data_IF_397150755053
#
_entry.id   IF_397150755053
#
_cell.length_a   1.000
_cell.length_b   1.000
_cell.length_c   1.000
_cell.angle_alpha   90.00
_cell.angle_beta   90.00
_cell.angle_gamma   90.00
#
_symmetry.space_group_name_H-M   'P 1'
#
loop_
_entity.id
_entity.type
_entity.pdbx_description
1 polymer ?
#
# COMPACT_ATOMS: atom_id res chain seq x y z
N UNK A 1 14.42 1.29 -20.61
CA UNK A 1 13.73 1.39 -19.52
C UNK A 1 12.44 0.77 -19.60
N UNK A 2 11.58 -0.04 -18.57
CA UNK A 2 10.67 -0.57 -18.07
C UNK A 2 9.04 -0.19 -18.61
N UNK A 3 8.27 -0.63 -18.32
CA UNK A 3 6.72 -0.28 -19.16
C UNK A 3 6.59 0.78 -18.14
N UNK A 4 6.54 -0.30 -16.95
CA UNK A 4 6.56 0.30 -15.25
C UNK A 4 6.21 1.19 -14.59
N UNK A 5 7.54 1.65 -15.50
CA UNK A 5 8.44 3.06 -14.53
C UNK A 5 8.24 4.31 -15.73
N UNK A 6 7.83 3.68 -17.19
CA UNK A 6 7.39 4.74 -17.96
C UNK A 6 6.23 5.61 -17.40
N UNK A 7 5.37 4.22 -16.98
CA UNK A 7 3.98 4.98 -16.63
C UNK A 7 3.77 5.23 -15.28
N UNK A 8 4.89 5.22 -14.46
CA UNK A 8 4.78 5.66 -13.45
C UNK A 8 5.06 7.34 -13.33
N UNK A 9 6.40 7.80 -14.34
CA UNK A 9 6.62 8.85 -14.83
C UNK A 9 5.28 9.79 -15.67
N UNK A 10 4.69 8.94 -15.90
CA UNK A 10 3.60 10.10 -16.76
C UNK A 10 2.31 10.17 -15.75
N UNK A 11 1.85 8.94 -14.86
CA UNK A 11 0.97 9.30 -13.87
C UNK A 11 1.62 10.00 -12.12
N UNK A 12 2.74 10.15 -12.16
CA UNK A 12 3.09 10.94 -11.23
C UNK A 12 3.27 11.88 -11.28
N UNK A 13 2.19 12.45 -10.61
CA UNK A 13 1.65 14.39 -10.47
C UNK A 13 2.72 15.29 -9.80
N UNK A 14 3.78 14.60 -8.82
CA UNK A 14 4.10 15.29 -8.42
C UNK A 14 5.70 15.82 -8.80
N UNK A 15 6.24 17.16 -8.77
CA UNK A 15 7.24 18.08 -9.13
C UNK A 15 8.54 17.40 -9.10
N UNK A 16 8.16 16.30 -8.09
CA UNK A 16 9.87 15.77 -8.05
C UNK A 16 9.89 14.36 -8.09
N UNK A 17 8.89 14.28 -9.30
CA UNK A 17 8.80 12.51 -10.36
C UNK A 17 9.90 11.78 -10.25
N UNK A 18 11.08 12.80 -10.81
CA UNK A 18 12.20 12.14 -11.12
C UNK A 18 13.27 12.04 -10.22
N UNK A 19 13.29 12.86 -9.22
CA UNK A 19 13.64 12.43 -7.71
C UNK A 19 12.91 11.03 -7.51
N UNK A 20 11.98 10.69 -6.91
CA UNK A 20 11.36 9.79 -6.48
C UNK A 20 11.59 8.42 -7.42
N UNK A 21 11.33 8.66 -9.61
CA UNK A 21 11.72 7.31 -9.97
C UNK A 21 13.27 6.94 -9.69
N UNK A 22 14.40 8.23 -9.52
CA UNK A 22 15.32 7.91 -8.79
C UNK A 22 15.83 6.68 -8.00
N UNK A 23 15.23 7.05 -6.58
CA UNK A 23 15.13 6.39 -5.50
C UNK A 23 14.08 5.23 -5.77
N UNK A 24 13.01 5.07 -6.00
CA UNK A 24 12.88 3.41 -6.86
C UNK A 24 13.88 2.60 -7.67
N UNK A 25 14.59 3.39 -8.47
CA UNK A 25 15.77 3.01 -9.58
C UNK A 25 16.54 2.53 -8.00
N UNK A 26 16.87 2.97 -7.42
CA UNK A 26 18.09 2.73 -6.19
C UNK A 26 18.00 1.56 -5.46
N UNK A 27 16.46 1.55 -5.32
CA UNK A 27 15.54 0.48 -4.43
C UNK A 27 16.07 -1.10 -5.51
N UNK A 28 16.03 -1.01 -6.19
CA UNK A 28 16.36 -2.03 -7.23
C UNK A 28 17.52 -2.92 -7.15
N UNK A 29 18.37 -2.35 -6.21
CA UNK A 29 19.90 -2.82 -5.93
C UNK A 29 19.73 -3.59 -4.76
N UNK A 30 18.90 -3.16 -4.06
CA UNK A 30 18.59 -3.67 -2.78
C UNK A 30 17.54 -4.99 -2.92
N UNK A 31 16.34 -4.56 -3.31
CA UNK A 31 15.36 -5.92 -3.77
C UNK A 31 15.16 -6.22 -5.19
N UNK A 32 14.42 -7.49 -5.57
CA UNK A 32 14.36 -8.40 -6.50
C UNK A 32 13.60 -7.52 -7.12
N UNK A 33 14.22 -7.45 -8.68
CA UNK A 33 13.66 -6.90 -9.83
C UNK A 33 12.20 -6.87 -10.18
N UNK A 34 11.94 -8.26 -10.05
CA UNK A 34 10.28 -8.51 -10.45
C UNK A 34 9.76 -8.17 -9.31
N UNK A 35 10.08 -7.80 -7.94
CA UNK A 35 9.29 -7.36 -6.99
C UNK A 35 8.94 -6.35 -7.04
N UNK A 36 9.98 -5.39 -7.49
CA UNK A 36 9.93 -3.80 -7.69
C UNK A 36 9.01 -3.76 -8.56
N UNK A 37 9.30 -4.29 -9.81
CA UNK A 37 8.23 -3.83 -11.39
C UNK A 37 6.80 -4.35 -10.66
N UNK A 38 6.68 -5.30 -10.10
CA UNK A 38 5.19 -5.42 -9.63
C UNK A 38 4.36 -4.15 -8.90
N UNK A 39 5.60 -4.13 -7.57
CA UNK A 39 4.89 -2.72 -6.94
C UNK A 39 5.08 -1.39 -7.63
N UNK A 40 5.77 -1.43 -7.91
CA UNK A 40 5.35 -0.29 -10.00
C UNK A 40 4.07 0.18 -9.91
N UNK A 41 4.04 -1.08 -10.71
CA UNK A 41 2.76 -1.59 -11.30
C UNK A 41 1.52 -1.01 -10.64
N UNK A 42 1.27 -2.09 -9.31
CA UNK A 42 0.22 -1.35 -8.02
C UNK A 42 0.29 -0.29 -8.20
N UNK A 43 1.82 0.57 -7.84
CA UNK A 43 1.45 2.48 -7.24
C UNK A 43 0.94 2.76 -8.86
N UNK A 44 1.00 2.95 -9.82
CA UNK A 44 0.61 3.13 -10.94
C UNK A 44 -1.47 2.87 -10.87
N UNK A 45 -1.59 2.13 -10.76
CA UNK A 45 -2.71 1.70 -10.67
C UNK A 45 -3.70 2.79 -10.05
N UNK A 46 -3.24 3.61 -9.03
CA UNK A 46 -3.72 4.46 -7.70
C UNK A 46 -3.88 5.63 -8.50
N UNK A 47 -3.24 5.91 -9.47
CA UNK A 47 -3.70 7.36 -10.38
C UNK A 47 -2.69 8.12 -9.97
N UNK A 48 -2.19 7.59 -8.75
CA UNK A 48 -1.13 9.32 -8.02
C UNK A 48 -0.11 8.08 -7.52
N UNK A 49 0.82 7.74 -8.26
CA UNK A 49 1.77 6.74 -8.00
C UNK A 49 3.13 8.08 -7.04
N UNK A 50 3.51 7.60 -5.94
CA UNK A 50 4.64 7.93 -5.70
C UNK A 50 5.81 6.92 -5.16
N UNK A 51 6.72 7.45 -4.84
CA UNK A 51 7.63 6.77 -4.25
C UNK A 51 7.28 5.80 -2.94
N UNK A 52 6.70 6.70 -2.16
CA UNK A 52 5.91 5.89 -0.82
C UNK A 52 5.10 4.93 -1.00
N UNK A 53 4.38 4.49 -2.20
CA UNK A 53 2.97 3.71 -2.42
C UNK A 53 4.15 2.38 -3.12
N UNK A 54 5.19 2.68 -3.70
CA UNK A 54 5.92 1.63 -3.92
C UNK A 54 6.55 0.88 -2.84
N UNK A 55 7.03 1.86 -1.86
CA UNK A 55 7.96 1.70 -0.59
C UNK A 55 6.35 0.52 0.07
N UNK A 56 5.43 0.71 0.36
CA UNK A 56 3.92 0.31 0.78
C UNK A 56 4.42 -0.96 0.17
N UNK A 57 4.25 -1.37 -0.94
CA UNK A 57 3.92 -2.45 -1.55
C UNK A 57 4.66 -3.36 -1.33
N UNK A 58 6.45 -2.87 -0.87
CA UNK A 58 7.22 -3.66 -1.35
C UNK A 58 7.29 -3.96 0.49
N UNK A 59 6.75 -3.33 1.61
CA UNK A 59 6.53 -3.72 2.92
C UNK A 59 8.00 -3.40 3.38
N UNK A 60 8.30 -2.06 2.75
CA UNK A 60 9.75 -1.51 3.30
C UNK A 60 9.23 -0.29 4.03
N UNK A 61 9.71 -0.40 5.77
CA UNK A 61 9.29 0.19 6.75
C UNK A 61 10.20 1.88 6.62
N UNK A 62 9.60 2.91 5.81
CA UNK A 62 10.06 4.02 5.89
C UNK A 62 9.49 4.64 7.20
N UNK A 63 11.43 4.56 7.71
CA UNK A 63 11.42 5.13 8.99
C UNK A 63 11.04 6.74 8.63
N UNK A 64 9.87 6.91 10.19
CA UNK A 64 8.67 8.28 10.33
C UNK A 64 8.48 8.70 9.04
N UNK A 65 7.34 8.33 8.56
CA UNK A 65 6.39 9.12 8.37
C UNK A 65 4.74 8.57 8.73
N UNK A 66 4.33 9.34 9.74
CA UNK A 66 2.56 9.20 10.01
C UNK A 66 1.96 9.01 8.83
N UNK A 67 1.83 8.13 7.85
CA UNK A 67 0.93 8.00 6.97
C UNK A 67 -0.66 7.91 7.44
N UNK A 68 -1.30 9.23 7.83
CA UNK A 68 -2.42 9.66 7.97
C UNK A 68 -3.28 8.60 6.78
N UNK A 69 -4.10 7.52 7.90
CA UNK A 69 -5.16 6.62 6.95
C UNK A 69 -6.11 7.79 6.38
N UNK A 70 -6.56 7.59 4.83
CA UNK A 70 -7.52 8.57 4.58
C UNK A 70 -8.48 7.99 5.11
N UNK A 71 -9.15 6.73 5.07
CA UNK A 71 -10.00 5.92 5.89
C UNK A 71 -9.53 5.30 7.04
N UNK A 72 -10.60 6.01 8.12
CA UNK A 72 -10.67 5.01 9.36
C UNK A 72 -12.12 4.08 8.75
N UNK A 73 -11.60 3.11 9.09
CA UNK A 73 -12.66 1.64 8.67
C UNK A 73 -12.87 1.88 10.42
N UNK A 74 -13.87 2.28 10.71
CA UNK A 74 -14.65 1.73 11.99
C UNK A 74 -14.94 0.54 12.33
N UNK A 75 -14.01 -0.26 12.63
CA UNK A 75 -14.63 -1.93 12.66
C UNK A 75 -16.05 -1.29 13.55
N UNK A 76 -17.48 -2.13 13.17
CA UNK A 76 -18.41 -2.48 14.39
C UNK A 76 -17.97 -3.30 15.56
N UNK A 77 -18.05 -2.11 16.80
CA UNK A 77 -18.27 -3.51 17.73
C UNK A 77 -19.41 -4.60 17.62
N UNK A 78 -18.41 -5.74 17.38
CA UNK A 78 -19.31 -7.11 17.40
C UNK A 78 -19.79 -7.70 18.68
N UNK A 79 -19.75 -6.86 19.89
CA UNK A 79 -20.00 -7.45 21.13
C UNK A 79 -21.64 -7.41 21.16
N UNK A 80 -22.29 -7.06 20.52
CA UNK A 80 -23.76 -7.03 20.41
C UNK A 80 -24.39 -8.63 19.69
N UNK A 81 -23.62 -9.49 19.24
CA UNK A 81 -23.67 -10.51 18.68
C UNK A 81 -23.75 -11.60 19.65
N UNK A 82 -23.07 -11.00 20.46
CA UNK A 82 -22.59 -12.20 21.78
C UNK A 82 -23.95 -12.69 22.65
N UNK A 83 -25.10 -11.52 22.66
CA UNK A 83 -25.95 -11.89 22.85
C UNK A 83 -27.01 -12.56 22.14
N UNK A 84 -26.88 -12.77 21.06
CA UNK A 84 -28.05 -13.37 20.24
C UNK A 84 -27.43 -15.27 20.65
N UNK A 85 -26.33 -15.17 20.97
CA UNK A 85 -25.63 -17.12 20.89
C UNK A 85 -25.92 -17.26 22.14
N UNK A 86 -26.23 -16.53 23.30
CA UNK A 86 -26.69 -17.22 24.61
C UNK A 86 -28.36 -17.30 24.93
N UNK A 87 -28.34 -18.60 24.56
CA UNK A 87 -29.40 -19.64 25.26
C UNK A 87 -29.95 -20.64 24.56
N UNK A 88 -28.84 -22.07 23.75
CA UNK A 88 -28.86 -23.16 23.93
C UNK A 88 -28.45 -24.26 24.94
N UNK A 89 -29.29 -23.57 26.49
CA UNK A 89 -28.97 -24.96 27.52
C UNK A 89 -30.45 -24.93 27.88
N UNK A 90 -30.75 -25.89 27.64
CA UNK A 90 -31.73 -27.19 28.35
C UNK A 90 -31.49 -28.33 27.43
N UNK A 91 -30.63 -29.26 28.27
CA UNK A 91 -30.74 -30.79 28.08
C UNK A 91 -32.08 -31.20 29.13
N UNK A 92 -33.11 -31.69 29.44
CA UNK A 92 -33.48 -32.57 29.83
C UNK A 92 -34.66 -33.32 29.61
#
# INVERSE_FOLDING_TARGET
>A
MPKELKAFLKECRAKDKEEQLLKIMLLGRTVDPDQLLWAVDKANLTGSPTYQIVCFYLNIAIADIEIKPCITVEHPDLDEYDDLVGDEKDYD
#
